data_IF_915013720067
#
_entry.id   IF_915013720067
#
_cell.length_a   1.000
_cell.length_b   1.000
_cell.length_c   1.000
_cell.angle_alpha   90.00
_cell.angle_beta   90.00
_cell.angle_gamma   90.00
#
_symmetry.space_group_name_H-M   'P 1'
#
loop_
_entity.id
_entity.type
_entity.pdbx_description
1 polymer ?
#
# COMPACT_ATOMS: atom_id res chain seq x y z
N UNK A 1 -2.38 9.71 -3.23
CA UNK A 1 -2.62 9.45 -1.86
C UNK A 1 -3.15 11.10 -0.96
N UNK A 2 -3.70 10.68 -0.02
CA UNK A 2 -4.29 12.34 0.76
C UNK A 2 -4.54 11.85 2.36
N UNK A 3 -3.98 12.21 3.32
CA UNK A 3 -4.94 12.66 4.08
C UNK A 3 -5.40 13.48 4.88
N UNK A 4 -6.54 13.21 5.39
CA UNK A 4 -8.01 14.02 5.22
C UNK A 4 -7.46 15.07 6.45
N UNK A 5 -8.39 16.23 6.83
CA UNK A 5 -8.02 17.33 7.71
C UNK A 5 -8.21 16.56 9.06
N UNK A 6 -9.17 16.17 9.33
CA UNK A 6 -9.56 15.19 10.60
C UNK A 6 -8.79 14.23 10.93
N UNK A 7 -7.74 13.36 10.11
CA UNK A 7 -7.04 12.39 10.51
C UNK A 7 -5.26 13.55 10.60
N UNK A 8 -5.05 14.50 9.62
CA UNK A 8 -4.04 15.43 10.26
C UNK A 8 -4.25 16.02 11.63
N UNK A 9 -5.15 16.33 12.19
CA UNK A 9 -5.88 16.65 13.45
C UNK A 9 -5.33 15.79 14.27
N UNK A 10 -5.93 14.46 14.05
CA UNK A 10 -5.85 13.56 15.57
C UNK A 10 -4.03 13.02 15.25
N UNK A 11 -3.53 12.65 13.89
CA UNK A 11 -2.07 12.12 14.00
C UNK A 11 -0.89 13.53 14.60
N UNK A 12 -1.28 15.03 14.57
CA UNK A 12 -0.86 15.85 14.98
C UNK A 12 -0.48 15.98 16.47
N UNK A 13 -2.14 15.48 17.11
CA UNK A 13 -2.27 15.09 18.70
C UNK A 13 -1.60 13.99 19.12
N UNK A 14 -1.28 12.97 18.25
CA UNK A 14 -0.75 11.96 18.57
C UNK A 14 0.83 11.49 18.78
N UNK A 15 1.12 12.50 17.64
CA UNK A 15 2.80 12.82 17.76
C UNK A 15 3.22 13.52 18.28
N UNK A 16 2.39 14.90 19.03
CA UNK A 16 2.54 15.56 20.08
C UNK A 16 2.90 14.99 21.62
N UNK A 17 2.25 14.34 21.98
CA UNK A 17 2.50 12.85 23.05
C UNK A 17 3.32 12.22 23.06
N UNK A 18 4.40 12.12 21.84
CA UNK A 18 5.60 11.59 21.92
C UNK A 18 6.86 12.72 22.41
N UNK A 19 7.80 11.83 22.89
CA UNK A 19 9.00 12.92 23.50
C UNK A 19 10.17 12.79 22.59
N UNK A 20 9.87 13.06 21.33
CA UNK A 20 10.64 13.65 20.32
C UNK A 20 10.16 14.34 19.14
N UNK A 21 11.14 15.63 19.28
CA UNK A 21 10.98 16.66 18.71
C UNK A 21 10.87 16.15 16.50
N UNK A 22 10.27 16.70 16.00
CA UNK A 22 10.22 16.40 14.79
C UNK A 22 9.68 15.64 14.13
N UNK A 23 9.56 14.58 15.24
CA UNK A 23 9.06 13.38 14.47
C UNK A 23 7.38 13.41 13.88
N UNK A 24 7.58 12.17 12.75
CA UNK A 24 6.23 12.01 11.75
C UNK A 24 5.88 10.76 11.94
N UNK A 25 5.13 10.68 10.68
CA UNK A 25 4.72 9.20 10.10
C UNK A 25 5.13 8.78 8.85
N UNK A 26 5.39 7.65 8.98
CA UNK A 26 5.90 6.47 7.73
C UNK A 26 4.81 5.60 7.14
N UNK A 27 4.57 5.76 6.14
CA UNK A 27 3.36 5.01 5.17
C UNK A 27 4.03 4.01 4.00
N UNK A 28 3.67 2.52 4.59
CA UNK A 28 3.74 1.75 3.28
C UNK A 28 3.24 0.61 3.42
N UNK A 29 3.45 0.08 2.28
CA UNK A 29 2.43 -1.39 1.69
C UNK A 29 3.02 -2.65 2.21
N UNK A 30 3.10 -3.52 3.27
CA UNK A 30 3.67 -4.62 3.15
C UNK A 30 2.59 -5.70 1.96
N UNK A 31 3.91 -6.71 1.37
CA UNK A 31 3.10 -7.56 0.37
C UNK A 31 2.73 -6.59 -1.06
N UNK A 32 3.35 -5.52 -1.37
CA UNK A 32 2.69 -5.05 -2.34
C UNK A 32 2.24 -5.63 -3.43
N UNK A 33 1.05 -5.60 -4.53
CA UNK A 33 1.22 -6.46 -5.35
C UNK A 33 0.36 -7.84 -5.20
N UNK A 34 0.15 -7.81 -4.12
CA UNK A 34 -0.23 -9.37 -3.85
C UNK A 34 -1.93 -9.38 -2.84
N UNK A 35 -2.48 -10.39 -2.63
CA UNK A 35 -4.14 -10.47 -2.11
C UNK A 35 -4.28 -9.73 -0.54
N UNK A 36 -2.63 -10.01 -0.26
CA UNK A 36 -2.20 -9.66 0.87
C UNK A 36 -1.62 -8.73 1.20
N UNK A 37 -1.73 -7.26 0.90
CA UNK A 37 -0.83 -6.41 0.67
C UNK A 37 -1.82 -5.14 1.84
N UNK A 38 -1.22 -4.70 2.67
CA UNK A 38 -2.07 -4.16 3.62
C UNK A 38 -1.62 -2.78 3.95
N UNK A 39 -2.06 -1.69 3.82
CA UNK A 39 -1.16 -0.62 4.16
C UNK A 39 -1.33 -0.21 5.72
N UNK A 40 0.11 0.16 6.29
CA UNK A 40 0.86 -0.04 6.93
C UNK A 40 1.17 1.81 7.54
N UNK A 41 0.98 1.65 8.63
CA UNK A 41 1.58 3.12 9.41
C UNK A 41 2.49 3.00 10.77
N UNK A 42 3.92 3.92 10.84
CA UNK A 42 4.83 3.61 11.81
C UNK A 42 5.05 5.16 12.13
N UNK A 43 5.75 5.45 13.20
CA UNK A 43 6.43 6.42 13.45
C UNK A 43 7.44 6.92 12.79
N UNK A 44 8.12 7.90 12.21
CA UNK A 44 9.30 8.36 11.34
C UNK A 44 10.11 9.28 12.66
N UNK A 45 11.18 8.66 13.31
CA UNK A 45 12.21 10.03 13.93
C UNK A 45 13.14 10.25 13.12
N UNK A 46 13.14 11.53 13.47
CA UNK A 46 13.78 12.34 12.51
C UNK A 46 15.50 12.14 12.52
N UNK A 47 15.92 11.75 11.12
CA UNK A 47 17.35 11.21 10.87
C UNK A 47 17.31 10.00 9.95
N UNK A 48 15.63 9.41 10.30
CA UNK A 48 15.37 7.66 9.95
C UNK A 48 14.84 7.95 8.67
N UNK A 49 14.60 9.35 7.84
CA UNK A 49 14.19 9.09 6.80
C UNK A 49 15.26 8.97 5.28
N UNK A 50 14.36 8.17 4.49
CA UNK A 50 15.38 7.40 3.46
C UNK A 50 14.52 8.57 2.21
N UNK A 51 15.54 9.00 1.84
CA UNK A 51 15.95 9.79 0.88
C UNK A 51 14.91 9.25 -0.46
N UNK A 52 14.70 8.38 -0.49
CA UNK A 52 14.30 8.12 -1.17
C UNK A 52 12.58 7.99 -1.91
N UNK A 53 12.09 8.20 -0.30
CA UNK A 53 10.54 8.42 0.40
C UNK A 53 9.64 9.64 -0.33
N UNK A 54 8.89 9.80 -0.35
CA UNK A 54 8.11 10.83 -1.01
C UNK A 54 7.62 11.75 0.21
N UNK A 55 8.36 12.95 0.75
CA UNK A 55 7.86 13.36 1.68
C UNK A 55 6.57 14.02 1.68
N UNK A 56 5.68 14.31 2.29
CA UNK A 56 4.46 15.14 2.16
C UNK A 56 4.32 16.14 3.62
N UNK A 57 4.52 17.28 3.44
CA UNK A 57 4.42 18.57 4.35
C UNK A 57 3.18 18.78 5.01
N UNK A 58 2.80 18.63 6.45
CA UNK A 58 1.28 19.30 6.33
C UNK A 58 1.85 20.05 7.83
N UNK A 59 1.03 21.21 8.52
CA UNK A 59 1.53 22.50 9.56
C UNK A 59 2.28 21.62 10.66
N UNK A 60 1.41 20.88 10.76
CA UNK A 60 2.32 20.08 12.33
C UNK A 60 3.29 18.77 12.26
N UNK A 61 3.35 18.43 11.14
CA UNK A 61 3.98 17.09 11.25
C UNK A 61 4.46 16.94 10.02
N UNK A 62 5.22 15.79 9.63
CA UNK A 62 6.19 15.56 7.93
C UNK A 62 5.25 14.28 7.71
N UNK A 63 4.86 13.39 6.88
CA UNK A 63 4.39 11.79 6.65
C UNK A 63 5.51 11.70 4.86
N UNK A 64 5.88 10.99 5.28
CA UNK A 64 7.28 9.99 4.52
C UNK A 64 6.52 8.73 3.69
N UNK A 65 6.34 8.49 2.28
CA UNK A 65 5.69 7.66 1.97
C UNK A 65 7.06 6.73 1.69
N UNK A 66 6.91 5.36 1.75
CA UNK A 66 7.89 4.16 0.88
C UNK A 66 7.89 4.53 -0.54
N UNK A 67 9.16 4.52 -1.25
CA UNK A 67 9.12 4.76 -2.18
C UNK A 67 8.83 3.39 -3.18
N UNK A 68 8.67 2.26 -2.65
CA UNK A 68 8.11 1.23 -3.45
C UNK A 68 6.73 1.08 -3.31
N UNK A 69 5.94 1.92 -2.10
CA UNK A 69 4.73 1.84 -1.60
C UNK A 69 4.01 2.80 -2.76
N UNK A 70 4.50 4.00 -3.20
CA UNK A 70 3.91 4.78 -3.56
C UNK A 70 3.10 4.80 -5.01
N UNK A 71 3.11 3.35 -5.69
CA UNK A 71 2.40 2.93 -7.12
C UNK A 71 1.32 2.57 -6.00
N UNK A 72 1.28 1.87 -5.24
CA UNK A 72 -0.02 0.98 -4.53
C UNK A 72 -0.59 2.12 -3.66
N UNK A 73 -0.41 3.49 -3.85
CA UNK A 73 -1.05 4.44 -2.81
C UNK A 73 -1.38 5.41 -3.39
N UNK A 74 -1.47 5.39 -4.35
CA UNK A 74 -2.92 6.30 -5.26
C UNK A 74 -3.82 5.72 -5.41
N UNK A 75 -4.55 7.36 -5.36
CA UNK A 75 -6.13 7.50 -4.91
C UNK A 75 -6.69 7.12 -2.96
N UNK A 76 -4.89 6.44 -2.20
CA UNK A 76 -5.30 5.86 -1.11
C UNK A 76 -5.73 7.28 0.02
N UNK A 77 -6.54 6.93 0.48
CA UNK A 77 -7.11 8.09 1.95
C UNK A 77 -6.90 7.67 3.32
N UNK A 78 -6.16 8.21 4.16
CA UNK A 78 -5.98 8.41 5.66
C UNK A 78 -7.12 9.35 6.22
N UNK A 79 -8.04 8.56 6.80
CA UNK A 79 -9.21 9.41 7.60
C UNK A 79 -9.19 8.94 8.98
N UNK A 80 -10.09 10.19 9.07
CA UNK A 80 -10.14 9.85 10.85
C UNK A 80 -11.77 10.55 10.82
N UNK A 81 -12.30 8.87 12.12
CA UNK A 81 -13.94 9.36 11.87
C UNK A 81 -13.72 9.35 13.25
N UNK A 82 -14.36 10.63 13.82
CA UNK A 82 -14.72 10.64 15.22
C UNK A 82 -15.97 9.84 15.75
N UNK A 83 -15.81 9.36 16.91
CA UNK A 83 -16.94 8.66 17.39
C UNK A 83 -17.17 9.38 18.92
N UNK A 84 -18.20 8.29 19.66
CA UNK A 84 -18.33 8.91 20.90
C UNK A 84 -17.42 7.69 22.04
N UNK A 85 -16.73 6.88 21.40
CA UNK A 85 -15.40 6.30 21.86
C UNK A 85 -14.34 6.91 21.62
N UNK A 86 -14.21 7.88 21.17
CA UNK A 86 -12.58 8.16 20.54
C UNK A 86 -11.92 8.21 19.40
N UNK A 87 -13.43 7.40 18.18
CA UNK A 87 -12.80 7.84 16.89
C UNK A 87 -11.83 6.68 16.38
N UNK A 88 -11.92 6.56 15.52
CA UNK A 88 -11.11 5.85 14.74
C UNK A 88 -10.52 6.02 13.19
N UNK A 89 -8.99 5.62 13.60
CA UNK A 89 -7.97 5.70 11.74
C UNK A 89 -8.66 4.70 10.90
N UNK A 90 -9.07 5.33 9.73
CA UNK A 90 -9.00 4.51 8.96
C UNK A 90 -8.54 4.51 7.15
N UNK A 91 -7.58 3.48 6.79
CA UNK A 91 -7.17 3.44 6.09
C UNK A 91 -7.58 2.56 4.40
N UNK A 92 -7.74 3.47 3.67
CA UNK A 92 -8.64 3.11 2.78
C UNK A 92 -7.31 3.25 1.37
N UNK A 93 -6.80 2.13 1.25
CA UNK A 93 -5.95 1.93 -0.30
C UNK A 93 -6.51 0.93 -1.27
N UNK A 94 -7.11 1.88 -1.98
CA UNK A 94 -8.58 1.17 -3.51
C UNK A 94 -7.12 -0.09 -4.20
N UNK A 95 -6.03 0.78 -4.33
CA UNK A 95 -4.80 0.16 -5.02
C UNK A 95 -4.07 -0.42 -4.43
N UNK A 96 -4.08 -1.11 -3.20
CA UNK A 96 -2.65 -1.74 -1.99
C UNK A 96 -3.01 -3.28 -2.63
N UNK A 97 -3.87 -3.84 -2.50
CA UNK A 97 -3.61 -5.43 -3.29
C UNK A 97 -3.48 -5.45 -4.34
N UNK A 98 -3.67 -4.63 -5.41
CA UNK A 98 -2.87 -4.85 -6.99
C UNK A 98 -3.26 -3.25 -7.36
N UNK A 99 -2.18 -2.43 -7.69
CA UNK A 99 -1.78 -1.43 -8.81
C UNK A 99 -2.79 -2.26 -9.73
N UNK A 100 -3.58 -1.36 -10.14
CA UNK A 100 -4.87 -1.08 -11.78
C UNK A 100 -3.86 -1.63 -12.83
N UNK A 101 -3.59 -2.76 -13.19
CA UNK A 101 -2.93 -3.01 -14.25
C UNK A 101 -3.16 -2.58 -15.55
N UNK A 102 -2.11 -1.10 -15.53
CA UNK A 102 -2.31 -0.32 -16.23
C UNK A 102 -2.40 -0.93 -18.03
N UNK A 103 -3.12 0.10 -18.68
CA UNK A 103 -3.21 -0.15 -20.03
C UNK A 103 -2.01 -0.92 -20.58
N UNK A 104 -0.95 -0.57 -20.23
CA UNK A 104 0.40 -0.81 -20.91
C UNK A 104 1.27 -1.50 -20.11
N UNK A 105 0.22 -2.58 -19.21
CA UNK A 105 1.34 -3.62 -18.65
C UNK A 105 1.37 -4.87 -19.32
N UNK A 106 2.23 -6.07 -18.68
CA UNK A 106 2.51 -6.81 -19.98
C UNK A 106 1.87 -7.96 -19.56
N UNK A 107 1.96 -8.99 -20.44
CA UNK A 107 0.93 -10.51 -20.36
C UNK A 107 1.36 -11.01 -19.09
N UNK A 108 2.74 -10.87 -18.45
CA UNK A 108 3.37 -11.51 -17.35
C UNK A 108 2.43 -10.62 -16.21
N UNK A 109 2.58 -9.30 -15.59
CA UNK A 109 1.52 -8.59 -14.94
C UNK A 109 0.29 -8.78 -14.82
N UNK A 110 -0.43 -8.87 -15.94
CA UNK A 110 -1.85 -9.28 -16.20
C UNK A 110 -1.97 -10.13 -15.44
N UNK A 111 -1.44 -12.09 -16.06
CA UNK A 111 -1.60 -12.92 -15.23
C UNK A 111 -1.68 -13.20 -14.01
N UNK A 112 0.03 -12.80 -13.80
CA UNK A 112 -0.07 -12.02 -11.91
C UNK A 112 -1.21 -11.82 -11.09
N UNK A 113 -1.28 -10.95 -11.85
CA UNK A 113 -2.60 -10.10 -11.29
C UNK A 113 -4.08 -11.08 -10.86
N UNK A 114 -4.64 -12.06 -11.81
CA UNK A 114 -5.30 -12.78 -11.90
C UNK A 114 -5.26 -13.81 -11.00
N UNK A 115 -3.55 -14.18 -10.88
CA UNK A 115 -3.51 -15.11 -9.85
C UNK A 115 -3.44 -15.13 -8.82
N UNK A 116 -3.08 -13.86 -8.15
CA UNK A 116 -3.02 -13.07 -6.56
C UNK A 116 -4.56 -12.81 -6.62
N UNK A 117 -4.77 -11.43 -6.90
CA UNK A 117 -6.49 -10.87 -7.06
C UNK A 117 -7.47 -12.36 -6.99
N UNK A 118 -7.64 -13.19 -8.04
CA UNK A 118 -8.57 -14.10 -7.94
C UNK A 118 -8.38 -15.38 -8.11
N UNK A 119 -7.03 -16.23 -8.26
CA UNK A 119 -7.56 -17.52 -7.96
C UNK A 119 -6.69 -18.30 -6.85
N UNK A 120 -5.57 -17.46 -6.39
CA UNK A 120 -5.09 -17.13 -4.92
C UNK A 120 -6.10 -17.63 -3.42
N UNK A 121 -7.22 -16.54 -3.04
CA UNK A 121 -7.97 -16.32 -2.47
C UNK A 121 -8.83 -17.92 -2.52
N UNK A 122 -9.11 -18.01 -3.24
CA UNK A 122 -9.73 -19.37 -3.61
C UNK A 122 -9.30 -20.95 -3.21
N UNK A 123 -7.49 -20.73 -4.03
CA UNK A 123 -7.00 -21.91 -3.45
C UNK A 123 -6.79 -21.89 -2.11
N UNK A 124 -6.30 -20.63 -1.66
CA UNK A 124 -6.04 -20.56 0.42
C UNK A 124 -7.02 -21.35 1.13
N UNK A 125 -8.52 -20.80 0.18
CA UNK A 125 -9.35 -21.67 1.64
C UNK A 125 -9.08 -23.03 1.46
N UNK A 126 -8.19 -24.14 0.47
CA UNK A 126 -7.60 -25.74 0.96
C UNK A 126 -6.41 -25.90 0.86
N UNK A 127 -6.21 -24.76 1.26
CA UNK A 127 -4.39 -25.16 1.70
C UNK A 127 -3.36 -24.57 0.81
N UNK A 128 -3.90 -24.44 -0.87
CA UNK A 128 -3.24 -24.05 -2.10
C UNK A 128 -2.76 -23.38 -2.38
N UNK A 129 -1.88 -22.82 -3.12
CA UNK A 129 -1.13 -21.43 -4.01
C UNK A 129 -0.76 -21.89 -5.11
N UNK A 130 -0.89 -21.07 -5.98
CA UNK A 130 -0.28 -21.23 -7.65
C UNK A 130 0.88 -19.45 -8.16
N UNK A 131 1.88 -20.10 -8.12
CA UNK A 131 2.71 -19.05 -8.68
C UNK A 131 3.00 -18.81 -10.58
N UNK A 132 2.90 -17.56 -11.08
CA UNK A 132 3.42 -17.73 -12.71
C UNK A 132 5.26 -17.89 -12.49
N UNK A 133 5.35 -19.01 -12.66
CA UNK A 133 6.78 -19.56 -13.03
C UNK A 133 7.71 -18.81 -14.39
N UNK A 134 6.76 -18.86 -15.30
CA UNK A 134 7.27 -18.53 -16.88
C UNK A 134 6.28 -18.60 -17.80
N UNK A 135 6.69 -17.88 -18.91
CA UNK A 135 5.98 -17.75 -20.36
C UNK A 135 6.70 -18.45 -21.31
N UNK A 136 6.44 -19.14 -21.99
CA UNK A 136 7.16 -19.85 -23.25
C UNK A 136 5.82 -19.38 -24.47
N UNK A 137 6.39 -18.95 -25.09
CA UNK A 137 6.10 -18.67 -26.85
C UNK A 137 6.47 -19.92 -27.90
N UNK A 138 5.52 -20.20 -27.79
CA UNK A 138 6.01 -21.70 -29.24
C UNK A 138 4.79 -21.03 -30.45
N UNK A 139 5.82 -21.07 -31.72
CA UNK A 139 5.43 -21.04 -32.96
C UNK A 139 4.28 -22.08 -33.50
N UNK A 140 3.43 -21.46 -33.56
CA UNK A 140 2.35 -22.23 -33.81
C UNK A 140 0.92 -22.51 -32.72
N UNK A 141 1.75 -22.55 -31.52
CA UNK A 141 0.82 -22.74 -30.24
C UNK A 141 0.38 -21.57 -29.76
N UNK A 142 0.91 -20.65 -29.77
CA UNK A 142 0.96 -19.33 -29.20
C UNK A 142 2.04 -19.01 -27.37
N UNK A 143 1.40 -18.44 -26.59
CA UNK A 143 1.93 -18.27 -25.20
C UNK A 143 1.17 -19.39 -24.48
N UNK A 144 1.92 -20.02 -23.67
CA UNK A 144 1.92 -20.63 -22.23
C UNK A 144 2.06 -20.18 -21.58
N UNK A 145 1.52 -19.97 -20.22
CA UNK A 145 1.43 -19.49 -18.76
C UNK A 145 2.02 -21.02 -18.13
N UNK A 146 3.07 -21.14 -17.69
CA UNK A 146 3.95 -22.22 -16.54
C UNK A 146 3.64 -21.87 -14.88
#
# INVERSE_FOLDING_TARGET
MTITESAQGYLAELLSKQDTDGIGVRIFVEHPGTPRAECCMAYNQPGEEDSADLKLSYDNFAAFIDAASVPYLEDAVIDYNKDRFGGQLTFRAPNSKVPKVGADASIEERINYVLQSEINPSLAAHGGMVDLIELIEEEGVGLTAV
#
